data_IF_296583701882
#
_entry.id   IF_296583701882
#
_cell.length_a   1.000
_cell.length_b   1.000
_cell.length_c   1.000
_cell.angle_alpha   90.00
_cell.angle_beta   90.00
_cell.angle_gamma   90.00
#
_symmetry.space_group_name_H-M   'P 1'
#
loop_
_entity.id
_entity.type
_entity.pdbx_description
1 polymer ?
#
# COMPACT_ATOMS: atom_id res chain seq x y z
N UNK A 1 3.30 4.60 7.13
CA UNK A 1 2.87 4.50 8.95
C UNK A 1 3.28 5.49 9.39
N UNK A 2 2.49 6.31 10.05
CA UNK A 2 2.81 7.16 11.18
C UNK A 2 2.63 6.61 12.81
N UNK A 3 3.45 7.17 12.89
CA UNK A 3 4.39 7.24 14.34
C UNK A 3 3.87 8.59 15.25
N UNK A 4 4.00 8.13 16.90
CA UNK A 4 4.47 8.83 17.59
C UNK A 4 5.08 9.55 18.23
N UNK A 5 5.66 10.45 18.89
CA UNK A 5 6.42 11.25 19.61
C UNK A 5 7.33 10.21 20.42
N UNK A 6 6.78 9.16 21.02
CA UNK A 6 7.43 8.05 21.46
C UNK A 6 8.15 6.96 20.91
N UNK A 7 8.22 7.10 19.02
CA UNK A 7 8.39 6.14 18.56
C UNK A 7 7.32 4.90 18.18
N UNK A 8 6.23 4.88 18.80
CA UNK A 8 5.37 3.58 18.18
C UNK A 8 4.13 3.84 17.22
N UNK A 9 4.35 2.99 16.63
CA UNK A 9 3.00 2.29 15.26
C UNK A 9 1.81 3.23 16.10
N UNK A 10 1.07 4.31 15.26
CA UNK A 10 -0.20 4.73 15.65
C UNK A 10 -0.90 3.83 14.43
N UNK A 11 -0.94 3.77 13.32
CA UNK A 11 -1.36 3.64 12.08
C UNK A 11 -0.64 2.94 10.61
N UNK A 12 -0.92 2.22 10.05
CA UNK A 12 -0.48 2.00 8.78
C UNK A 12 -1.42 2.76 8.02
N UNK A 13 -0.79 3.24 6.24
CA UNK A 13 -1.54 3.85 5.81
C UNK A 13 -0.66 3.06 4.10
N UNK A 14 -1.47 3.19 2.95
CA UNK A 14 -0.78 2.94 1.77
C UNK A 14 -0.86 4.51 1.32
N UNK A 15 0.24 4.89 0.17
CA UNK A 15 0.35 6.42 -0.15
C UNK A 15 0.60 6.56 -1.45
N UNK A 16 -0.96 7.18 -2.08
CA UNK A 16 -0.76 7.13 -3.41
C UNK A 16 -0.38 8.68 -4.27
N UNK A 17 0.95 9.17 -4.85
CA UNK A 17 0.62 10.65 -5.93
C UNK A 17 -0.81 10.23 -6.82
N UNK A 18 -1.59 11.45 -6.29
CA UNK A 18 -2.44 11.71 -7.06
C UNK A 18 -2.35 13.24 -8.11
N UNK A 19 -3.00 13.08 -9.39
CA UNK A 19 -3.81 11.82 -9.86
C UNK A 19 -2.56 11.14 -10.62
N UNK A 20 -2.55 9.62 -10.30
CA UNK A 20 -1.82 8.37 -11.12
C UNK A 20 -1.14 8.87 -12.32
N UNK A 21 -2.35 9.59 -12.93
CA UNK A 21 -1.43 9.63 -14.42
C UNK A 21 -2.42 11.04 -14.96
N UNK A 22 -2.43 11.33 -16.03
CA UNK A 22 -3.48 12.70 -16.65
C UNK A 22 -3.91 12.67 -17.93
N UNK A 23 -4.17 11.71 -18.53
CA UNK A 23 -4.88 11.41 -19.25
C UNK A 23 -6.33 11.37 -19.79
N UNK A 24 -7.23 12.32 -18.48
CA UNK A 24 -8.74 13.09 -18.41
C UNK A 24 -8.36 14.39 -17.83
N UNK A 25 -9.29 15.43 -18.73
CA UNK A 25 -9.47 16.48 -18.55
C UNK A 25 -9.23 17.10 -16.92
N UNK A 26 -9.86 16.41 -16.35
CA UNK A 26 -10.14 16.24 -14.85
C UNK A 26 -8.79 15.73 -13.97
N UNK A 27 -8.25 14.82 -14.66
CA UNK A 27 -7.03 14.34 -13.49
C UNK A 27 -5.68 15.35 -14.16
N UNK A 28 -5.65 15.97 -15.67
CA UNK A 28 -4.56 17.30 -15.93
C UNK A 28 -5.00 18.17 -14.57
N UNK A 29 -6.22 18.53 -14.99
CA UNK A 29 -6.42 19.90 -14.13
C UNK A 29 -5.98 19.47 -12.20
N UNK A 30 -6.59 18.25 -11.76
CA UNK A 30 -6.06 18.20 -10.46
C UNK A 30 -4.43 17.92 -10.47
N UNK A 31 -3.52 17.56 -11.46
CA UNK A 31 -2.12 17.56 -11.67
C UNK A 31 -1.86 18.95 -11.65
N UNK A 32 -2.33 20.51 -12.27
CA UNK A 32 -1.82 21.23 -12.36
C UNK A 32 -2.54 22.41 -11.14
N UNK A 33 -3.21 21.72 -10.25
CA UNK A 33 -3.33 22.63 -9.15
C UNK A 33 -2.52 22.27 -8.05
N UNK A 34 -1.78 21.46 -8.29
CA UNK A 34 -0.72 20.68 -7.27
C UNK A 34 -0.40 19.56 -7.12
N UNK A 35 0.24 19.25 -6.06
CA UNK A 35 0.81 17.75 -5.80
C UNK A 35 -0.50 17.54 -4.59
N UNK A 36 -1.26 16.23 -4.90
CA UNK A 36 -1.75 15.46 -4.36
C UNK A 36 -0.98 14.17 -3.67
N UNK A 37 -1.93 14.04 -2.34
CA UNK A 37 -1.55 12.48 -1.96
C UNK A 37 -3.11 12.07 -1.63
N UNK A 38 -3.20 10.91 -1.54
CA UNK A 38 -4.26 9.98 -1.22
C UNK A 38 -3.87 8.66 -0.30
N UNK A 39 -3.69 9.01 0.95
CA UNK A 39 -4.08 7.83 2.36
C UNK A 39 -4.81 6.93 2.36
N UNK A 40 -4.63 6.12 1.72
CA UNK A 40 -5.49 4.43 1.74
C UNK A 40 -5.65 3.98 3.22
N UNK A 41 -6.12 3.74 4.54
CA UNK A 41 -6.04 3.66 5.95
C UNK A 41 -7.05 2.46 5.76
N UNK A 42 -6.56 1.91 7.24
CA UNK A 42 -8.39 1.14 7.69
C UNK A 42 -9.16 2.34 8.68
N UNK A 43 -10.53 2.10 8.09
CA UNK A 43 -11.84 2.58 8.88
C UNK A 43 -11.57 2.85 10.23
N UNK A 44 -11.11 2.07 11.09
CA UNK A 44 -10.84 2.17 12.28
C UNK A 44 -9.97 3.00 12.88
N UNK A 45 -8.98 3.97 11.97
CA UNK A 45 -7.95 4.85 11.96
C UNK A 45 -7.62 5.93 11.93
N UNK A 46 -9.06 6.02 10.59
CA UNK A 46 -9.45 7.58 10.06
C UNK A 46 -9.52 8.58 10.52
N UNK A 47 -10.36 8.55 11.66
CA UNK A 47 -11.05 10.13 12.28
C UNK A 47 -9.61 10.27 13.24
N UNK A 48 -9.02 9.65 14.03
CA UNK A 48 -7.77 9.32 14.66
C UNK A 48 -6.22 10.20 13.75
N UNK A 49 -6.38 9.79 13.06
CA UNK A 49 -5.52 10.06 11.62
C UNK A 49 -5.58 11.55 11.16
N UNK A 50 -6.66 11.37 10.94
CA UNK A 50 -7.19 12.87 10.28
C UNK A 50 -6.89 14.24 11.25
N UNK A 51 -7.38 13.83 12.76
CA UNK A 51 -7.61 14.67 13.85
C UNK A 51 -5.62 14.92 13.98
N UNK A 52 -4.93 14.18 14.23
CA UNK A 52 -3.06 14.14 14.34
C UNK A 52 -2.90 14.67 13.08
N UNK A 53 -3.34 14.77 11.63
CA UNK A 53 -2.63 15.45 10.83
C UNK A 53 -3.12 16.93 10.68
N UNK A 54 -4.51 17.23 10.76
CA UNK A 54 -4.74 18.66 11.52
C UNK A 54 -3.73 19.51 12.71
N UNK A 55 -3.80 18.54 13.66
CA UNK A 55 -3.03 19.57 14.46
C UNK A 55 -1.42 19.92 14.05
N UNK A 56 -1.02 19.28 13.13
CA UNK A 56 0.29 18.82 12.51
C UNK A 56 0.39 19.55 11.56
N UNK A 57 -0.76 20.29 10.82
CA UNK A 57 -0.75 21.36 9.32
C UNK A 57 -0.30 22.47 10.18
N UNK A 58 -0.29 23.14 11.05
CA UNK A 58 -0.02 24.49 11.21
C UNK A 58 -0.15 25.49 10.05
N UNK A 59 0.63 26.21 10.09
CA UNK A 59 0.90 27.27 8.93
C UNK A 59 1.32 26.52 7.31
N UNK A 60 1.02 25.33 7.32
CA UNK A 60 1.17 24.69 6.16
C UNK A 60 0.43 24.83 5.03
N UNK A 61 0.29 25.09 3.73
CA UNK A 61 -0.52 25.60 2.62
C UNK A 61 -0.89 23.72 2.17
N UNK A 62 -1.96 22.84 3.24
CA UNK A 62 -1.99 21.69 2.83
C UNK A 62 -3.36 21.94 3.09
N UNK A 63 -4.11 21.19 2.15
CA UNK A 63 -5.68 21.08 2.72
C UNK A 63 -5.72 19.11 2.40
N UNK A 64 -6.59 18.99 3.75
CA UNK A 64 -6.57 17.72 4.46
C UNK A 64 -8.24 17.32 4.52
N UNK A 65 -8.14 16.66 3.92
CA UNK A 65 -9.87 16.12 3.97
C UNK A 65 -9.97 14.88 3.50
N UNK A 66 -11.28 13.95 3.92
CA UNK A 66 -11.53 13.10 3.56
C UNK A 66 -11.61 12.55 2.29
N UNK A 67 -11.43 11.87 1.33
CA UNK A 67 -11.77 11.12 0.52
C UNK A 67 -13.35 10.16 0.37
N UNK A 68 -14.27 10.91 0.01
CA UNK A 68 -15.49 10.32 -0.33
C UNK A 68 -15.40 9.37 -1.78
N UNK A 69 -16.33 8.76 -1.95
CA UNK A 69 -16.80 7.71 -3.16
C UNK A 69 -14.84 7.21 -3.55
N UNK A 70 -14.02 6.79 -3.08
CA UNK A 70 -13.25 6.24 -3.53
C UNK A 70 -12.76 5.07 -2.84
N UNK A 71 -12.83 3.84 -3.62
CA UNK A 71 -12.25 2.57 -3.10
C UNK A 71 -11.04 2.01 -3.52
N UNK A 72 -10.27 0.97 -2.41
CA UNK A 72 -9.52 0.15 -2.85
C UNK A 72 -10.10 -1.10 -3.03
N UNK A 73 -9.05 -1.68 -3.66
CA UNK A 73 -9.20 -2.87 -4.11
C UNK A 73 -7.95 -3.90 -4.30
N UNK A 74 -7.71 -5.29 -4.34
CA UNK A 74 -7.10 -6.13 -4.31
C UNK A 74 -7.22 -7.13 -5.58
N UNK A 75 -5.81 -7.24 -6.30
CA UNK A 75 -5.94 -8.62 -7.08
C UNK A 75 -4.60 -9.37 -6.75
N UNK A 76 -4.76 -10.46 -6.95
CA UNK A 76 -3.94 -11.34 -6.56
C UNK A 76 -3.77 -13.02 -7.76
N UNK A 77 -2.36 -13.39 -8.36
CA UNK A 77 -2.45 -15.03 -8.58
C UNK A 77 -1.45 -15.39 -8.46
N UNK A 78 -1.51 -16.27 -7.82
CA UNK A 78 -0.34 -17.67 -7.19
C UNK A 78 0.45 -17.77 -8.53
N UNK A 79 0.01 -17.58 -9.91
CA UNK A 79 0.61 -18.51 -10.86
C UNK A 79 2.29 -17.25 -11.21
N UNK A 80 3.23 -17.99 -11.47
CA UNK A 80 4.49 -17.14 -11.59
C UNK A 80 4.58 -16.56 -13.00
N UNK A 81 3.58 -16.49 -14.09
CA UNK A 81 3.41 -15.38 -14.94
C UNK A 81 2.69 -14.26 -14.35
N UNK A 82 1.86 -14.19 -13.79
CA UNK A 82 1.65 -13.18 -13.04
C UNK A 82 3.14 -12.42 -12.35
N UNK A 83 3.94 -12.51 -11.86
CA UNK A 83 4.85 -12.53 -11.26
C UNK A 83 6.21 -11.52 -12.21
N UNK A 84 6.35 -12.61 -12.93
CA UNK A 84 7.25 -12.32 -14.26
C UNK A 84 6.56 -10.93 -15.19
N UNK A 85 5.10 -11.05 -15.55
CA UNK A 85 4.60 -10.27 -15.77
C UNK A 85 4.65 -8.38 -15.35
N UNK A 86 4.70 -8.96 -13.69
CA UNK A 86 4.30 -7.74 -12.65
C UNK A 86 5.78 -7.02 -12.47
N UNK A 87 7.51 -8.07 -12.72
CA UNK A 87 8.45 -7.51 -13.31
C UNK A 87 8.44 -6.73 -14.27
N UNK A 88 8.34 -7.57 -15.51
CA UNK A 88 8.37 -6.56 -16.79
C UNK A 88 7.37 -5.24 -16.61
N UNK A 89 6.30 -5.15 -16.43
CA UNK A 89 5.82 -4.03 -15.97
C UNK A 89 6.34 -2.69 -15.28
N UNK A 90 6.73 -3.04 -14.10
CA UNK A 90 7.29 -2.50 -13.20
C UNK A 90 9.07 -2.05 -13.66
N UNK A 91 9.90 -2.49 -14.27
CA UNK A 91 10.74 -2.31 -15.19
C UNK A 91 10.81 -0.92 -16.56
N UNK A 92 9.81 -1.97 -17.05
CA UNK A 92 9.46 -1.19 -18.35
C UNK A 92 8.56 0.69 -17.58
N UNK A 93 8.01 0.73 -16.46
CA UNK A 93 6.94 1.59 -16.58
C UNK A 93 7.33 2.25 -15.17
N UNK A 94 7.45 1.73 -14.11
CA UNK A 94 7.71 2.22 -12.63
C UNK A 94 9.23 2.46 -12.53
N UNK A 95 10.53 2.01 -13.32
CA UNK A 95 11.85 2.08 -13.01
C UNK A 95 12.25 3.84 -13.38
N UNK A 96 11.60 4.95 -13.09
CA UNK A 96 12.41 5.85 -13.79
C UNK A 96 12.75 7.26 -11.93
N UNK A 97 13.45 7.49 -12.86
CA UNK A 97 14.79 8.70 -12.21
C UNK A 97 13.87 9.79 -11.38
N UNK A 98 12.70 10.54 -12.24
CA UNK A 98 12.10 11.59 -11.51
C UNK A 98 10.70 11.57 -11.39
N UNK A 99 10.37 12.52 -11.18
CA UNK A 99 8.61 12.89 -11.37
C UNK A 99 8.27 12.58 -12.51
N UNK A 100 8.55 13.65 -13.67
CA UNK A 100 8.23 14.25 -14.32
C UNK A 100 8.22 12.81 -15.56
N UNK A 101 8.95 12.11 -15.77
CA UNK A 101 9.35 10.67 -16.28
C UNK A 101 8.61 9.65 -15.66
N UNK A 102 8.49 9.78 -14.49
CA UNK A 102 7.41 8.98 -13.75
C UNK A 102 6.09 9.26 -14.45
N UNK A 103 5.14 10.34 -14.49
CA UNK A 103 4.27 10.63 -14.91
C UNK A 103 3.82 10.88 -16.23
N UNK A 104 4.70 10.60 -17.32
CA UNK A 104 4.98 10.27 -18.48
C UNK A 104 4.92 9.08 -18.66
N UNK A 105 5.93 7.62 -17.81
CA UNK A 105 5.22 6.32 -18.28
C UNK A 105 4.10 5.95 -18.03
N UNK A 106 3.34 6.91 -16.59
CA UNK A 106 2.54 5.72 -16.26
C UNK A 106 1.33 6.47 -17.67
N UNK A 107 1.47 7.66 -17.39
CA UNK A 107 0.39 7.73 -18.77
C UNK A 107 0.88 7.09 -20.01
N UNK A 108 2.07 6.33 -20.30
CA UNK A 108 1.99 5.58 -21.00
C UNK A 108 1.35 3.97 -20.89
N UNK A 109 1.92 3.73 -19.84
CA UNK A 109 1.08 2.41 -18.80
C UNK A 109 -0.40 2.83 -19.17
N UNK A 110 -1.22 3.42 -18.73
CA UNK A 110 -2.36 3.56 -18.87
C UNK A 110 -2.92 3.96 -20.57
N UNK A 111 -2.47 4.31 -21.61
CA UNK A 111 -2.61 4.35 -22.60
C UNK A 111 -2.21 2.38 -23.54
N UNK A 112 -1.56 1.96 -22.62
CA UNK A 112 -0.84 0.43 -23.82
C UNK A 112 -2.37 -0.54 -23.57
N UNK A 113 -3.28 -0.22 -22.53
CA UNK A 113 -4.46 -0.89 -22.70
C UNK A 113 -3.84 -2.51 -21.98
N UNK A 114 -2.68 -2.65 -21.39
CA UNK A 114 -2.09 -4.48 -21.12
C UNK A 114 -2.75 -4.62 -19.79
N UNK A 115 -3.35 -3.31 -19.37
CA UNK A 115 -3.52 -3.70 -17.54
C UNK A 115 -4.99 -3.31 -17.52
N UNK A 116 -5.27 -1.43 -17.62
CA UNK A 116 -6.31 -1.17 -17.43
C UNK A 116 -6.61 -0.63 -18.81
N UNK A 117 -8.46 -0.86 -18.85
CA UNK A 117 -9.03 -0.11 -19.56
C UNK A 117 -8.98 1.08 -20.38
N UNK A 118 -8.30 1.84 -20.92
CA UNK A 118 -7.90 3.52 -21.12
C UNK A 118 -9.64 4.14 -20.75
N UNK A 119 -10.56 3.70 -21.87
CA UNK A 119 -12.29 3.93 -21.17
C UNK A 119 -12.58 3.92 -20.14
N UNK A 120 -11.92 3.81 -18.92
CA UNK A 120 -11.83 3.98 -17.22
C UNK A 120 -10.81 4.20 -16.88
N UNK A 121 -9.65 4.55 -17.34
CA UNK A 121 -8.61 4.97 -16.53
C UNK A 121 -9.20 6.39 -16.24
N UNK A 122 -10.19 7.27 -16.30
CA UNK A 122 -10.64 8.37 -15.46
C UNK A 122 -11.09 8.51 -14.28
N UNK A 123 -11.20 7.09 -14.00
CA UNK A 123 -11.74 6.59 -12.81
C UNK A 123 -10.55 5.92 -11.63
N UNK A 124 -9.35 6.27 -12.63
CA UNK A 124 -8.00 5.13 -11.97
C UNK A 124 -7.21 6.71 -10.92
N UNK A 125 -7.68 6.76 -9.89
CA UNK A 125 -6.81 8.04 -9.32
C UNK A 125 -5.70 7.78 -8.65
N UNK A 126 -5.31 6.47 -8.25
CA UNK A 126 -3.93 5.23 -7.70
C UNK A 126 -4.09 4.72 -8.02
N UNK A 127 -2.96 4.04 -8.12
CA UNK A 127 -2.09 2.57 -9.26
C UNK A 127 -1.30 2.27 -7.73
N UNK A 128 -1.07 0.74 -7.39
CA UNK A 128 0.20 0.69 -6.83
C UNK A 128 0.11 -0.74 -6.84
N UNK A 129 1.65 -1.17 -7.38
CA UNK A 129 2.05 -3.00 -7.18
C UNK A 129 2.24 -3.39 -5.60
N UNK A 130 1.79 -4.50 -5.13
CA UNK A 130 1.83 -4.44 -3.63
C UNK A 130 3.26 -4.97 -3.58
N UNK A 131 4.43 -4.30 -3.14
CA UNK A 131 5.62 -4.40 -2.82
C UNK A 131 6.10 -4.71 -1.46
N UNK A 132 4.83 -5.03 -0.36
CA UNK A 132 5.31 -5.41 0.80
C UNK A 132 6.03 -6.68 1.36
N UNK A 133 5.58 -7.52 0.15
CA UNK A 133 6.10 -8.83 0.11
C UNK A 133 6.31 -9.17 -1.48
N UNK A 134 7.53 -10.04 -2.04
CA UNK A 134 6.92 -10.58 -3.46
C UNK A 134 5.68 -11.27 -3.93
N UNK A 135 5.45 -11.16 -5.25
CA UNK A 135 4.11 -11.91 -5.49
C UNK A 135 2.85 -11.61 -4.54
N UNK A 136 2.48 -10.23 -3.74
CA UNK A 136 1.45 -10.31 -2.64
C UNK A 136 0.55 -10.06 -3.99
N UNK A 137 0.24 -9.05 -5.00
CA UNK A 137 -0.61 -8.74 -5.86
C UNK A 137 -0.52 -7.21 -5.95
N UNK A 138 -0.96 -6.79 -6.59
CA UNK A 138 -2.13 -5.13 -6.73
C UNK A 138 -2.97 -4.63 -6.30
N UNK A 139 -3.05 -3.21 -6.65
CA UNK A 139 -4.19 -2.80 -6.13
C UNK A 139 -4.98 -2.33 -7.34
N UNK A 140 -6.37 -2.79 -7.54
CA UNK A 140 -7.17 -2.38 -8.98
C UNK A 140 -8.44 -3.31 -8.90
N UNK A 141 -9.56 -2.86 -9.19
CA UNK A 141 -10.81 -3.44 -9.34
C UNK A 141 -11.08 -4.73 -10.72
N UNK A 142 -11.86 -5.13 -10.40
CA UNK A 142 -11.85 -6.14 -11.98
C UNK A 142 -12.61 -5.62 -12.75
N UNK A 143 -13.34 -4.36 -12.75
CA UNK A 143 -14.20 -3.59 -13.80
C UNK A 143 -13.17 -2.29 -14.67
N UNK A 144 -12.42 -2.62 -13.86
CA UNK A 144 -11.10 -1.55 -14.33
C UNK A 144 -10.21 -2.57 -15.50
N UNK A 145 -10.39 -3.78 -15.26
CA UNK A 145 -8.89 -4.34 -15.36
C UNK A 145 -9.24 -5.15 -17.37
N UNK A 146 -8.30 -4.72 -18.16
CA UNK A 146 -8.01 -5.22 -19.54
C UNK A 146 -8.66 -6.36 -20.06
N UNK A 147 -9.40 -6.79 -21.26
CA UNK A 147 -9.95 -8.02 -21.30
C UNK A 147 -8.83 -8.84 -22.02
N UNK A 148 -7.62 -8.20 -21.90
CA UNK A 148 -6.33 -8.91 -22.29
C UNK A 148 -5.45 -9.43 -21.41
N UNK A 149 -5.67 -9.07 -20.40
CA UNK A 149 -5.28 -9.32 -18.88
C UNK A 149 -6.63 -10.10 -18.10
N UNK A 150 -7.41 -10.15 -18.35
CA UNK A 150 -8.30 -11.07 -17.68
C UNK A 150 -8.44 -12.58 -18.35
N UNK A 151 -8.02 -12.47 -19.77
CA UNK A 151 -8.35 -13.70 -20.45
C UNK A 151 -6.56 -14.40 -20.40
N UNK A 152 -5.77 -13.55 -19.91
CA UNK A 152 -4.50 -14.10 -19.44
C UNK A 152 -4.14 -15.23 -18.32
N UNK A 153 -4.92 -14.08 -17.19
CA UNK A 153 -4.61 -14.08 -15.74
C UNK A 153 -5.81 -14.66 -15.04
N UNK A 154 -7.19 -14.44 -15.87
CA UNK A 154 -8.13 -14.82 -14.82
C UNK A 154 -8.75 -13.04 -14.19
N UNK A 155 -10.07 -13.09 -14.00
CA UNK A 155 -10.39 -12.60 -12.44
C UNK A 155 -11.28 -12.93 -11.77
N UNK A 156 -11.25 -12.93 -10.69
CA UNK A 156 -12.62 -13.53 -9.40
C UNK A 156 -12.66 -13.47 -8.37
N UNK A 157 -13.40 -12.74 -7.99
CA UNK A 157 -14.15 -11.88 -7.22
C UNK A 157 -14.47 -12.51 -5.81
N UNK A 158 -13.47 -12.33 -4.61
CA UNK A 158 -13.14 -12.90 -3.70
C UNK A 158 -13.83 -12.28 -2.09
N UNK A 159 -14.54 -12.44 -0.95
CA UNK A 159 -14.44 -11.92 -0.26
C UNK A 159 -13.26 -11.44 0.65
N UNK A 160 -13.39 -10.24 1.29
CA UNK A 160 -12.03 -9.53 1.59
C UNK A 160 -11.62 -10.67 2.86
N UNK A 161 -12.05 -11.46 3.17
CA UNK A 161 -11.37 -12.37 4.44
C UNK A 161 -10.64 -13.57 3.88
N UNK A 162 -10.40 -13.35 2.51
CA UNK A 162 -9.25 -13.93 1.67
C UNK A 162 -8.33 -13.40 1.40
N UNK A 163 -8.35 -12.00 1.54
CA UNK A 163 -7.08 -11.40 1.23
C UNK A 163 -6.68 -11.32 2.66
N UNK A 164 -7.26 -11.21 3.40
CA UNK A 164 -6.96 -10.92 5.04
C UNK A 164 -6.57 -12.41 5.85
N UNK A 165 -7.18 -14.03 5.03
CA UNK A 165 -6.00 -14.70 4.99
C UNK A 165 -4.92 -14.94 4.90
N UNK A 166 -5.07 -14.98 3.27
CA UNK A 166 -3.63 -14.51 2.33
C UNK A 166 -2.31 -13.51 3.26
N UNK A 167 -2.86 -12.23 4.07
CA UNK A 167 -1.96 -11.55 4.62
C UNK A 167 -1.30 -12.81 5.54
N UNK A 168 -2.50 -13.14 6.81
CA UNK A 168 -1.82 -14.03 7.74
C UNK A 168 -0.88 -14.81 7.18
N UNK A 169 -0.98 -16.08 5.93
CA UNK A 169 -0.05 -16.72 5.86
C UNK A 169 1.00 -16.98 5.75
N UNK A 170 1.38 -15.44 5.00
CA UNK A 170 2.35 -14.70 4.33
C UNK A 170 2.96 -14.16 5.27
N UNK A 171 2.64 -13.90 6.60
CA UNK A 171 3.47 -13.22 7.92
C UNK A 171 3.02 -11.38 7.29
N UNK A 172 2.12 -11.35 6.51
CA UNK A 172 2.22 -9.81 6.23
C UNK A 172 0.76 -8.64 7.22
N UNK A 173 1.68 -8.52 8.74
CA UNK A 173 0.80 -7.68 9.50
C UNK A 173 0.02 -6.38 9.17
N UNK A 174 -0.84 -6.26 9.50
CA UNK A 174 -1.77 -5.19 9.58
C UNK A 174 -1.84 -4.23 10.73
N UNK A 175 -1.41 -3.10 10.99
CA UNK A 175 -2.08 -2.72 12.33
C UNK A 175 -3.34 -3.30 13.09
N UNK A 176 -4.53 -2.69 12.01
CA UNK A 176 -5.32 -3.37 12.81
C UNK A 176 -5.80 -4.70 12.91
N UNK A 177 -5.00 -5.76 12.87
CA UNK A 177 -4.36 -6.87 13.33
C UNK A 177 -4.12 -7.14 14.95
N UNK A 178 -3.45 -5.83 15.30
CA UNK A 178 -3.02 -5.92 16.84
C UNK A 178 -4.49 -5.48 17.56
N UNK A 179 -4.19 -6.61 18.58
CA UNK A 179 -5.07 -6.33 19.95
C UNK A 179 -5.29 -5.03 20.39
N UNK A 180 -6.62 -4.28 20.37
CA UNK A 180 -6.36 -3.18 21.07
C UNK A 180 -5.74 -2.83 22.44
N UNK A 181 -5.12 -1.83 22.35
CA UNK A 181 -4.17 -1.23 23.68
C UNK A 181 -2.96 -1.90 23.39
N UNK A 182 -2.40 -2.84 22.32
CA UNK A 182 -0.98 -2.87 21.83
C UNK A 182 -0.71 -1.73 21.40
N UNK A 183 1.18 -1.89 22.00
CA UNK A 183 1.90 -0.74 21.15
C UNK A 183 3.35 -1.46 20.73
N UNK A 184 3.51 -0.88 19.39
CA UNK A 184 4.26 -1.83 18.58
C UNK A 184 5.51 -1.11 18.79
N UNK A 185 6.49 -1.24 18.09
CA UNK A 185 7.68 -0.45 17.50
C UNK A 185 7.81 -1.10 15.99
N UNK A 186 8.46 -0.12 15.21
CA UNK A 186 8.23 -0.14 13.56
C UNK A 186 8.92 -1.97 13.44
N UNK A 187 9.98 -2.16 14.18
CA UNK A 187 10.47 -3.41 14.20
C UNK A 187 9.90 -4.55 14.39
N UNK A 188 9.31 -4.36 15.82
CA UNK A 188 8.07 -5.03 15.88
C UNK A 188 7.19 -5.76 14.73
N UNK A 189 6.87 -4.70 14.57
CA UNK A 189 5.79 -5.09 12.93
C UNK A 189 6.38 -5.00 11.59
N UNK A 190 7.71 -5.84 11.36
CA UNK A 190 8.80 -5.87 10.52
C UNK A 190 8.44 -5.16 9.60
N UNK A 191 8.40 -3.94 10.02
CA UNK A 191 8.26 -2.92 9.12
C UNK A 191 9.88 -2.28 7.89
N UNK A 192 10.90 -2.87 8.54
CA UNK A 192 11.92 -3.28 7.60
C UNK A 192 11.92 -4.04 6.90
N UNK A 193 11.09 -5.02 6.70
CA UNK A 193 10.73 -5.81 5.58
C UNK A 193 9.59 -5.80 4.76
N UNK A 194 8.60 -4.86 5.14
CA UNK A 194 7.97 -4.63 4.54
C UNK A 194 7.76 -3.25 2.88
N UNK A 195 9.10 -2.81 3.02
CA UNK A 195 8.85 -1.59 2.73
C UNK A 195 8.63 -0.21 3.14
N UNK A 196 8.18 -0.36 4.93
CA UNK A 196 7.36 0.48 5.73
C UNK A 196 8.61 1.34 5.95
N UNK A 197 9.53 1.57 6.72
CA UNK A 197 10.57 2.05 7.12
C UNK A 197 11.69 2.39 5.85
N UNK A 198 12.31 3.56 6.16
CA UNK A 198 13.65 4.17 5.46
C UNK A 198 14.54 4.76 6.53
N UNK A 199 15.73 4.23 6.66
CA UNK A 199 16.76 4.84 7.61
C UNK A 199 17.42 6.14 7.27
N UNK A 200 17.10 6.31 5.94
CA UNK A 200 17.88 7.27 5.24
C UNK A 200 17.23 9.13 4.66
N UNK A 201 15.85 8.59 4.85
CA UNK A 201 15.16 9.95 4.82
C UNK A 201 15.32 10.92 6.05
N UNK A 202 15.32 11.67 5.49
CA UNK A 202 14.93 13.10 6.21
C UNK A 202 14.00 13.01 7.62
N UNK A 203 13.93 13.82 8.43
CA UNK A 203 13.78 14.07 10.26
C UNK A 203 12.10 13.74 9.94
N UNK A 204 11.76 12.99 10.89
CA UNK A 204 10.12 12.25 11.09
C UNK A 204 10.02 11.97 12.62
N UNK A 205 8.32 12.08 12.66
CA UNK A 205 8.22 11.91 14.31
C UNK A 205 8.22 10.58 14.63
N UNK A 206 8.98 10.62 15.76
CA UNK A 206 9.47 9.34 16.27
C UNK A 206 10.90 8.63 16.03
N UNK A 207 11.59 9.65 14.85
CA UNK A 207 12.28 8.62 14.32
C UNK A 207 13.64 8.11 15.14
N UNK A 208 14.14 9.14 16.30
CA UNK A 208 15.02 8.51 17.18
C UNK A 208 15.15 7.32 17.76
N UNK A 209 13.82 7.12 18.05
CA UNK A 209 13.44 5.62 19.06
C UNK A 209 13.96 4.50 17.78
N UNK A 210 13.52 5.23 16.39
CA UNK A 210 13.33 3.88 15.40
C UNK A 210 15.30 3.64 15.09
N UNK A 211 15.45 4.72 15.30
CA UNK A 211 17.63 4.93 14.60
C UNK A 211 17.85 4.09 16.11
N UNK A 212 17.57 4.59 17.36
CA UNK A 212 18.29 3.89 18.56
C UNK A 212 18.34 2.54 18.59
N UNK A 213 16.86 1.69 18.09
CA UNK A 213 16.46 0.48 18.39
C UNK A 213 17.49 -0.21 17.01
N UNK A 214 17.23 0.44 16.02
CA UNK A 214 18.40 -0.30 15.10
C UNK A 214 20.03 -0.33 14.86
N UNK A 215 19.98 0.64 15.60
CA UNK A 215 21.72 1.04 16.01
C UNK A 215 21.82 -0.15 17.51
N UNK A 216 21.10 -0.43 18.07
CA UNK A 216 21.19 -1.43 19.23
C UNK A 216 21.28 -2.62 18.90
N UNK A 217 21.53 -3.11 17.36
CA UNK A 217 21.49 -4.37 17.36
C UNK A 217 20.30 -5.28 17.07
N UNK A 218 20.49 -6.53 18.13
CA UNK A 218 19.35 -7.45 17.94
C UNK A 218 17.80 -7.06 17.82
N UNK A 219 17.23 -7.27 17.02
CA UNK A 219 15.75 -7.20 17.20
C UNK A 219 15.25 -8.13 18.10
N UNK A 220 14.70 -8.43 19.56
CA UNK A 220 14.46 -9.02 20.26
C UNK A 220 12.50 -9.66 19.86
N UNK A 221 11.78 -9.24 19.60
CA UNK A 221 10.65 -8.96 19.68
C UNK A 221 10.01 -9.33 18.12
N UNK A 222 9.32 -9.86 17.18
CA UNK A 222 8.34 -9.76 16.01
C UNK A 222 7.51 -10.29 16.13
N UNK A 223 6.59 -9.48 14.91
CA UNK A 223 5.11 -10.12 14.52
C UNK A 223 5.60 -11.59 13.56
N UNK A 224 5.09 -12.90 14.46
CA UNK A 224 5.52 -14.20 12.96
C UNK A 224 4.10 -14.64 12.78
N UNK A 225 3.78 -14.98 11.57
CA UNK A 225 3.12 -16.13 10.90
C UNK A 225 3.22 -17.22 12.44
N UNK A 226 1.51 -17.78 12.70
CA UNK A 226 1.88 -19.07 13.12
C UNK A 226 0.39 -19.85 12.67
N UNK A 227 0.90 -21.65 12.53
CA UNK A 227 0.09 -22.27 12.41
C UNK A 227 -0.25 -23.23 13.31
N UNK A 228 -1.58 -23.29 14.19
CA UNK A 228 -2.04 -24.20 15.52
C UNK A 228 -2.38 -25.13 14.71
N UNK A 229 -1.31 -26.58 14.75
CA UNK A 229 -1.67 -27.77 14.35
C UNK A 229 -2.29 -28.70 15.35
N UNK A 230 -4.09 -28.83 15.25
CA UNK A 230 -4.74 -29.75 15.88
C UNK A 230 -3.93 -31.12 16.18
N UNK A 231 -3.75 -31.45 17.68
CA UNK A 231 -3.69 -32.90 18.18
C UNK A 231 -5.09 -33.66 17.43
N UNK A 232 -4.65 -34.82 16.31
CA UNK A 232 -5.41 -35.71 16.18
C UNK A 232 -5.24 -36.79 17.42
N UNK A 233 -6.38 -36.95 18.07
CA UNK A 233 -6.75 -38.01 18.93
C UNK A 233 -6.45 -39.44 18.48
N UNK A 234 -5.82 -39.92 18.08
CA UNK A 234 -5.95 -41.32 17.42
C UNK A 234 -6.60 -41.93 18.62
N UNK A 235 -8.06 -42.55 18.60
CA UNK A 235 -8.49 -43.38 19.30
C UNK A 235 -7.55 -44.63 18.57
N UNK A 236 -6.92 -45.42 19.57
CA UNK A 236 -6.53 -46.48 18.91
C UNK A 236 -7.74 -47.57 19.31
#
# INVERSE_FOLDING_TARGET
>A
MFLNSKGRVINECFNYPVPFHTESSELLKTFKDGPNYLLEVDPVYEKSLLSLLKIHKLSAKVKIEEASDTFSYYYYNDQPELEDWLENVQQEYFCTPDPHSALESANRFVKSDIFILTNHADHVIGFAVDNRIPNFGLKAPEDLLSPGFIAEFGATLVPEEVVTSRRYINGLFETSDAPKGQSLLPFEANLDYVNGLSLEKGCYVGQELTIRTFNGGVIRKRIVPVEFRARCRLII
#
